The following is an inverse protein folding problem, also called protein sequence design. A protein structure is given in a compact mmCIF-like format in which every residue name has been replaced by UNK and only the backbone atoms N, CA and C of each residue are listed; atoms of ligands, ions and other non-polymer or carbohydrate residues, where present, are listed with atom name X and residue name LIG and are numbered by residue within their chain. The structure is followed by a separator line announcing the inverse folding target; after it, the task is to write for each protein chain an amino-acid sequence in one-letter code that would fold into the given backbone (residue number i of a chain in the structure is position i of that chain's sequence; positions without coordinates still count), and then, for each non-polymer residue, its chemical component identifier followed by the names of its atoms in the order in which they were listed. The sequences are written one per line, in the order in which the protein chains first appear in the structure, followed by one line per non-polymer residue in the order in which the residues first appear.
data_IF_109507991771
#
_entry.id   IF_109507991771
#
_cell.length_a   1.000
_cell.length_b   1.000
_cell.length_c   1.000
_cell.angle_alpha   90.00
_cell.angle_beta   90.00
_cell.angle_gamma   90.00
#
_symmetry.space_group_name_H-M   'P 1'
#
loop_
_entity.id
_entity.type
_entity.pdbx_description
1 polymer ?
#
# COMPACT_ATOMS: atom_id res chain seq x y z
N UNK A 1 45.38 6.41 77.30
CA UNK A 1 44.68 7.25 76.23
C UNK A 1 45.11 6.13 75.31
N UNK A 2 44.44 5.01 74.64
CA UNK A 2 44.43 4.18 73.70
C UNK A 2 43.01 4.47 73.08
N UNK A 3 42.31 4.16 71.94
CA UNK A 3 41.26 3.76 71.15
C UNK A 3 41.90 4.20 69.47
N UNK A 4 41.84 3.07 68.82
CA UNK A 4 41.80 2.97 67.56
C UNK A 4 40.59 2.15 67.39
N UNK A 5 39.99 2.39 65.45
CA UNK A 5 38.98 1.55 64.89
C UNK A 5 38.45 2.62 64.59
N UNK A 6 37.76 3.11 63.18
CA UNK A 6 36.39 2.64 62.39
C UNK A 6 36.64 2.94 60.64
N UNK A 7 35.92 1.47 60.87
CA UNK A 7 36.06 1.28 59.23
C UNK A 7 34.28 0.81 59.11
N UNK A 8 33.96 1.82 58.01
CA UNK A 8 32.71 1.56 57.51
C UNK A 8 32.55 0.42 56.29
N UNK A 9 31.69 -0.58 56.55
CA UNK A 9 31.23 -0.83 55.00
C UNK A 9 29.67 -0.81 55.00
N UNK A 10 29.36 0.04 53.61
CA UNK A 10 27.55 -0.46 53.87
C UNK A 10 27.33 -0.09 51.58
N UNK A 11 26.44 -0.47 50.87
CA UNK A 11 26.19 -2.28 50.37
C UNK A 11 26.24 -1.68 48.75
N UNK A 12 25.65 -3.06 48.11
CA UNK A 12 25.30 -3.29 47.09
C UNK A 12 24.36 -2.18 46.07
N UNK A 13 25.11 -1.24 45.01
CA UNK A 13 24.09 -0.45 44.80
C UNK A 13 23.59 -1.17 43.20
N UNK A 14 22.01 -2.23 43.54
CA UNK A 14 21.27 -2.15 42.51
C UNK A 14 21.16 -1.74 41.15
N UNK A 15 22.03 -2.12 40.02
CA UNK A 15 21.77 -1.44 39.05
C UNK A 15 20.69 -1.44 38.22
N UNK A 16 19.84 -1.48 38.87
CA UNK A 16 18.29 -0.99 37.92
C UNK A 16 18.74 -0.20 36.89
N UNK A 17 18.18 -1.13 35.66
CA UNK A 17 18.18 -1.16 34.01
C UNK A 17 16.67 -0.20 34.19
N UNK A 18 17.32 0.96 33.23
CA UNK A 18 15.34 1.43 32.78
C UNK A 18 14.38 0.80 32.12
N UNK A 19 13.53 0.13 33.13
CA UNK A 19 12.89 -0.48 31.51
C UNK A 19 12.22 0.08 30.53
N UNK A 20 12.15 0.24 28.96
CA UNK A 20 11.95 1.14 28.41
C UNK A 20 10.04 0.31 28.21
N UNK A 21 9.54 1.30 29.16
CA UNK A 21 8.18 1.51 28.27
C UNK A 21 7.68 1.36 27.12
N UNK A 22 7.27 0.52 27.21
CA UNK A 22 6.89 0.27 25.42
C UNK A 22 5.12 0.98 25.23
N UNK A 23 5.48 2.06 25.12
CA UNK A 23 3.80 2.64 24.83
C UNK A 23 3.20 2.02 23.61
N UNK A 24 1.50 1.47 24.09
CA UNK A 24 1.23 0.84 23.17
C UNK A 24 1.21 1.89 22.09
N UNK A 25 1.27 1.02 20.57
CA UNK A 25 0.50 1.84 19.16
C UNK A 25 -0.57 2.82 19.43
N UNK A 26 -0.94 4.77 19.17
CA UNK A 26 -1.87 4.92 19.69
C UNK A 26 -2.67 4.39 18.21
N UNK A 27 -3.91 3.93 18.86
CA UNK A 27 -5.02 3.96 17.88
C UNK A 27 -5.33 5.08 16.97
N UNK A 28 -5.91 4.51 15.57
CA UNK A 28 -6.02 5.78 14.78
C UNK A 28 -7.61 6.27 15.28
N UNK A 29 -7.99 7.49 15.32
CA UNK A 29 -8.94 7.88 15.16
C UNK A 29 -9.98 7.66 14.57
N UNK A 30 -10.91 6.64 14.42
CA UNK A 30 -12.20 6.04 13.65
C UNK A 30 -12.96 7.23 13.78
N UNK A 31 -12.76 8.11 12.75
CA UNK A 31 -14.45 9.28 12.87
C UNK A 31 -15.49 8.01 12.15
N UNK A 32 -16.63 7.62 13.26
CA UNK A 32 -17.56 7.07 12.66
C UNK A 32 -18.89 8.13 11.75
N UNK A 33 -18.07 7.81 10.51
CA UNK A 33 -18.82 8.85 9.46
C UNK A 33 -20.22 8.05 9.52
N UNK A 34 -21.52 8.41 9.52
CA UNK A 34 -23.00 7.41 9.51
C UNK A 34 -22.97 7.24 8.04
N UNK A 35 -23.39 6.55 7.24
CA UNK A 35 -23.54 6.59 5.84
C UNK A 35 -24.69 6.62 6.43
N UNK A 36 -25.21 7.33 4.90
CA UNK A 36 -26.66 7.46 4.48
C UNK A 36 -27.83 5.70 4.15
N UNK A 37 -29.10 6.44 4.08
CA UNK A 37 -29.76 5.07 4.63
C UNK A 37 -29.81 4.66 3.11
N UNK A 38 -29.68 5.45 1.68
CA UNK A 38 -30.01 5.32 0.45
C UNK A 38 -28.27 4.94 -0.67
N UNK A 39 -27.52 4.68 0.51
CA UNK A 39 -26.17 3.91 0.19
C UNK A 39 -25.87 2.72 -0.68
N UNK A 40 -25.57 2.72 -1.71
CA UNK A 40 -25.61 1.08 -2.76
C UNK A 40 -25.56 0.62 -1.50
N UNK A 41 -26.25 -0.98 -1.70
CA UNK A 41 -25.71 -2.41 -1.29
C UNK A 41 -24.40 -2.65 -2.16
N UNK A 42 -23.90 -3.42 -0.56
CA UNK A 42 -22.72 -4.25 -1.23
C UNK A 42 -23.44 -5.72 -0.93
N UNK A 43 -22.99 -6.84 -1.46
CA UNK A 43 -23.48 -8.34 -1.31
C UNK A 43 -21.92 -8.27 -0.30
N UNK A 44 -22.49 -8.84 1.00
CA UNK A 44 -21.36 -9.03 1.58
C UNK A 44 -20.68 -11.01 1.26
N UNK A 45 -19.51 -10.66 1.21
CA UNK A 45 -18.82 -12.05 1.05
C UNK A 45 -19.11 -12.86 2.38
N UNK A 46 -18.97 -14.38 1.86
CA UNK A 46 -19.18 -15.50 3.11
C UNK A 46 -17.94 -14.94 4.30
N UNK A 47 -17.98 -15.09 5.63
CA UNK A 47 -17.06 -14.64 6.54
C UNK A 47 -16.46 -13.06 6.14
N UNK A 48 -16.81 -12.48 5.69
CA UNK A 48 -16.36 -10.85 5.67
C UNK A 48 -17.85 -10.13 6.04
N UNK A 49 -18.04 -9.67 7.57
CA UNK A 49 -19.53 -9.25 7.85
C UNK A 49 -19.09 -7.55 7.71
N UNK A 50 -18.25 -7.10 7.53
CA UNK A 50 -18.04 -5.37 7.52
C UNK A 50 -17.34 -5.35 5.73
N UNK A 51 -18.24 -4.72 5.05
CA UNK A 51 -17.80 -4.44 3.49
C UNK A 51 -18.43 -2.81 3.53
N UNK A 52 -18.32 -2.09 5.01
CA UNK A 52 -18.46 -0.46 5.44
C UNK A 52 -17.31 0.13 4.26
N UNK A 53 -16.14 -0.17 3.96
CA UNK A 53 -15.28 0.78 3.39
C UNK A 53 -15.34 0.38 1.95
N UNK A 54 -16.24 -0.89 1.11
CA UNK A 54 -16.89 -0.40 -0.20
C UNK A 54 -18.16 0.41 -0.18
N UNK A 55 -18.87 -0.02 0.86
CA UNK A 55 -20.42 1.03 0.77
C UNK A 55 -19.81 2.26 0.63
N UNK A 56 -18.68 2.79 1.17
CA UNK A 56 -18.48 4.57 1.02
C UNK A 56 -18.13 4.92 -0.41
N UNK A 57 -17.35 3.52 -0.52
CA UNK A 57 -16.70 3.59 -2.34
C UNK A 57 -17.95 3.53 -3.10
N UNK A 58 -18.65 2.82 -3.18
CA UNK A 58 -19.88 2.63 -3.43
C UNK A 58 -20.71 4.22 -3.61
N UNK A 59 -21.13 4.91 -2.58
CA UNK A 59 -21.18 5.92 -2.08
C UNK A 59 -21.18 7.30 -2.91
N UNK A 60 -19.86 7.10 -3.14
CA UNK A 60 -18.64 8.14 -3.79
C UNK A 60 -19.10 8.27 -5.48
N UNK A 61 -18.94 6.81 -5.77
CA UNK A 61 -18.95 6.61 -7.17
C UNK A 61 -20.62 7.29 -7.50
N UNK A 62 -21.52 7.27 -6.93
CA UNK A 62 -22.78 7.38 -7.10
C UNK A 62 -22.91 9.30 -7.38
N UNK A 63 -22.31 10.41 -6.26
CA UNK A 63 -22.45 11.30 -5.96
C UNK A 63 -21.04 12.34 -6.62
N UNK A 64 -20.27 11.55 -6.78
CA UNK A 64 -19.15 12.52 -6.70
C UNK A 64 -18.36 12.26 -8.27
N UNK A 65 -17.60 13.23 -9.15
CA UNK A 65 -16.73 13.47 -10.01
C UNK A 65 -16.00 12.63 -10.34
N UNK A 66 -15.39 11.99 -11.69
CA UNK A 66 -13.89 10.95 -11.41
C UNK A 66 -13.08 11.99 -10.61
N UNK A 67 -12.80 13.41 -10.69
CA UNK A 67 -10.93 13.71 -10.04
C UNK A 67 -11.56 13.42 -8.88
N UNK A 68 -12.72 14.14 -8.47
CA UNK A 68 -12.85 13.25 -6.59
C UNK A 68 -13.19 11.78 -6.15
N UNK A 69 -13.48 10.32 -7.05
CA UNK A 69 -13.23 9.64 -6.66
C UNK A 69 -11.85 9.48 -6.82
N UNK A 70 -10.93 10.02 -7.93
CA UNK A 70 -9.14 9.59 -7.91
C UNK A 70 -8.80 10.23 -6.77
N UNK A 71 -9.22 11.33 -6.20
CA UNK A 71 -8.49 11.72 -5.30
C UNK A 71 -8.67 10.81 -3.65
N UNK A 72 -9.96 10.13 -3.64
CA UNK A 72 -10.82 9.38 -2.83
C UNK A 72 -9.80 8.03 -3.03
N UNK A 73 -9.42 7.86 -4.25
CA UNK A 73 -8.73 6.17 -4.43
C UNK A 73 -7.94 6.51 -4.89
N UNK A 74 -6.79 6.97 -4.40
CA UNK A 74 -5.28 7.55 -4.65
C UNK A 74 -4.70 6.23 -4.55
N UNK A 75 -4.85 5.25 -3.74
CA UNK A 75 -3.93 4.29 -4.13
C UNK A 75 -4.22 3.01 -5.23
N UNK A 76 -5.12 3.56 -5.54
CA UNK A 76 -5.21 2.55 -6.99
C UNK A 76 -4.72 3.47 -8.50
N UNK A 77 -4.73 2.70 -9.53
CA UNK A 77 -3.59 3.69 -10.27
C UNK A 77 -5.26 4.60 -11.39
N UNK A 78 -5.09 5.59 -11.49
CA UNK A 78 -6.14 6.40 -11.94
C UNK A 78 -6.82 6.32 -12.88
N UNK A 79 -5.90 5.06 -14.12
CA UNK A 79 -7.26 4.35 -14.97
C UNK A 79 -7.55 3.54 -14.71
N UNK A 80 -7.17 2.88 -13.61
CA UNK A 80 -8.41 1.70 -12.92
C UNK A 80 -10.14 2.35 -12.36
N UNK A 81 -9.55 3.35 -11.70
CA UNK A 81 -10.65 4.53 -11.10
C UNK A 81 -11.07 4.80 -12.47
N UNK A 82 -10.82 5.70 -13.33
CA UNK A 82 -11.53 5.69 -14.51
C UNK A 82 -12.47 4.75 -15.25
N UNK A 83 -12.02 3.54 -15.26
CA UNK A 83 -12.66 2.44 -16.19
C UNK A 83 -13.93 2.02 -15.21
N UNK A 84 -14.00 1.97 -13.50
CA UNK A 84 -14.79 1.96 -12.91
C UNK A 84 -16.21 2.89 -13.03
N UNK A 85 -15.37 4.42 -13.17
CA UNK A 85 -16.27 5.01 -12.89
C UNK A 85 -16.89 5.31 -14.53
N UNK A 86 -16.44 5.22 -15.78
CA UNK A 86 -17.02 5.13 -17.05
C UNK A 86 -18.10 3.98 -16.90
N UNK A 87 -18.15 3.27 -16.04
CA UNK A 87 -19.41 2.13 -16.24
C UNK A 87 -20.01 1.70 -14.92
N UNK A 88 -20.01 2.95 -14.43
CA UNK A 88 -20.34 2.68 -12.83
C UNK A 88 -21.91 2.42 -12.40
N UNK A 89 -23.25 2.03 -13.45
CA UNK A 89 -23.99 1.74 -12.79
C UNK A 89 -24.24 0.22 -13.04
N UNK A 90 -23.21 -0.78 -14.05
CA UNK A 90 -23.49 -1.77 -14.15
C UNK A 90 -22.15 -2.49 -13.06
N UNK A 91 -21.40 -1.57 -12.87
CA UNK A 91 -20.00 -1.78 -11.46
C UNK A 91 -21.07 -2.08 -10.15
N UNK A 92 -22.05 -1.15 -9.75
CA UNK A 92 -22.46 -0.85 -8.67
C UNK A 92 -23.73 -1.89 -8.57
N UNK A 93 -24.37 -2.69 -9.60
CA UNK A 93 -25.21 -3.46 -9.72
C UNK A 93 -24.54 -4.70 -9.62
N UNK A 94 -22.97 -5.25 -10.47
CA UNK A 94 -22.54 -6.12 -10.27
C UNK A 94 -21.85 -6.25 -8.44
N UNK A 95 -22.11 -4.93 -8.00
CA UNK A 95 -21.11 -4.83 -6.53
C UNK A 95 -21.97 -5.24 -5.75
N UNK A 96 -23.80 -4.97 -6.01
CA UNK A 96 -24.79 -5.51 -4.99
C UNK A 96 -24.76 -6.95 -5.13
N UNK A 97 -25.10 -7.80 -6.38
CA UNK A 97 -24.77 -8.94 -5.90
C UNK A 97 -23.99 -9.90 -4.75
N UNK A 98 -24.03 -11.17 -4.98
CA UNK A 98 -22.84 -12.38 -3.77
C UNK A 98 -21.90 -12.03 -4.25
N UNK A 99 -20.95 -11.56 -3.10
CA UNK A 99 -19.43 -11.86 -3.35
C UNK A 99 -18.85 -12.63 -2.77
N UNK A 100 -17.43 -13.11 -3.16
CA UNK A 100 -16.94 -14.30 -2.51
C UNK A 100 -15.23 -14.07 -2.05
N UNK A 101 -15.01 -14.57 -1.53
CA UNK A 101 -13.65 -14.85 -0.86
C UNK A 101 -12.74 -15.86 -2.38
N UNK A 102 -12.11 -15.36 -2.57
CA UNK A 102 -10.62 -16.35 -3.26
C UNK A 102 -9.55 -15.71 -2.77
N UNK A 103 -8.25 -16.54 -1.67
CA UNK A 103 -7.50 -15.81 -1.16
C UNK A 103 -7.96 -14.93 -0.56
N UNK A 104 -7.02 -13.85 -0.62
CA UNK A 104 -6.69 -12.49 0.33
C UNK A 104 -7.48 -11.37 -0.88
N UNK A 105 -8.29 -12.07 -1.41
CA UNK A 105 -9.26 -11.16 -2.33
C UNK A 105 -10.57 -10.97 -2.69
N UNK A 106 -11.51 -9.99 -2.28
CA UNK A 106 -12.92 -9.89 -2.76
C UNK A 106 -13.21 -9.67 -3.29
N UNK A 107 -14.25 -10.24 -4.42
CA UNK A 107 -14.76 -10.56 -5.68
C UNK A 107 -15.97 -10.67 -5.96
N UNK A 108 -16.64 -9.52 -6.62
CA UNK A 108 -17.97 -9.86 -7.19
C UNK A 108 -17.87 -9.69 -8.92
N UNK A 109 -19.13 -10.70 -9.16
CA UNK A 109 -19.31 -11.25 -10.91
C UNK A 109 -20.36 -10.76 -11.27
N UNK A 110 -21.18 -10.34 -12.13
CA UNK A 110 -21.98 -10.21 -12.70
C UNK A 110 -21.90 -9.76 -14.58
N UNK A 111 -22.19 -11.22 -15.01
CA UNK A 111 -22.47 -10.62 -16.91
C UNK A 111 -20.55 -10.79 -16.96
N UNK A 112 -20.47 -9.24 -17.59
CA UNK A 112 -19.20 -9.04 -17.88
C UNK A 112 -18.47 -7.97 -17.02
N UNK A 113 -18.61 -7.87 -16.03
CA UNK A 113 -18.17 -7.27 -14.99
C UNK A 113 -17.53 -7.99 -13.68
N UNK A 114 -16.47 -8.01 -13.29
CA UNK A 114 -15.44 -8.46 -12.55
C UNK A 114 -15.31 -7.85 -11.84
N UNK A 115 -15.25 -7.71 -10.22
CA UNK A 115 -14.73 -6.53 -9.44
C UNK A 115 -14.14 -7.16 -8.37
N UNK A 116 -13.07 -6.66 -8.09
CA UNK A 116 -12.46 -7.05 -7.01
C UNK A 116 -11.40 -6.14 -6.30
N UNK A 117 -11.45 -6.18 -4.78
CA UNK A 117 -10.63 -5.34 -3.85
C UNK A 117 -9.82 -6.59 -2.84
N UNK A 118 -8.64 -6.06 -2.76
CA UNK A 118 -7.65 -7.06 -1.61
C UNK A 118 -8.30 -6.41 -0.45
N UNK A 119 -8.42 -7.59 0.11
CA UNK A 119 -8.66 -7.75 1.61
C UNK A 119 -8.20 -6.62 2.79
N UNK A 120 -7.04 -6.45 2.68
CA UNK A 120 -6.45 -5.74 3.35
C UNK A 120 -6.98 -4.11 3.30
N UNK A 121 -7.39 -3.89 2.25
CA UNK A 121 -8.20 -2.60 2.02
C UNK A 121 -8.98 -1.98 2.62
N UNK A 122 -10.10 -3.19 3.67
CA UNK A 122 -10.75 -3.07 3.81
C UNK A 122 -10.48 -2.30 5.80
N UNK A 123 -9.34 -2.35 5.62
CA UNK A 123 -8.70 -1.96 7.01
C UNK A 123 -8.25 -0.15 7.11
N UNK A 124 -8.40 0.27 5.96
CA UNK A 124 -7.98 1.75 5.64
C UNK A 124 -9.38 2.15 6.02
N UNK A 125 -10.69 1.65 6.21
CA UNK A 125 -12.02 2.64 5.74
C UNK A 125 -12.29 3.16 4.71
N UNK A 126 -12.17 2.80 3.90
CA UNK A 126 -12.05 3.47 2.45
C UNK A 126 -11.37 2.08 1.30
N UNK A 127 -12.25 1.21 0.49
CA UNK A 127 -11.65 0.49 -0.07
C UNK A 127 -12.18 0.40 -1.52
N UNK A 128 -11.32 0.95 -2.91
CA UNK A 128 -11.22 0.82 -3.84
C UNK A 128 -11.47 -0.31 -4.81
N UNK A 129 -12.32 -0.65 -5.31
CA UNK A 129 -12.49 -2.50 -6.39
C UNK A 129 -11.56 -1.34 -7.83
N UNK A 130 -11.37 -2.85 -7.83
CA UNK A 130 -11.14 -2.72 -9.73
C UNK A 130 -11.72 -3.52 -10.20
N UNK A 131 -11.85 -3.22 -11.76
CA UNK A 131 -12.59 -3.80 -13.02
C UNK A 131 -11.61 -5.01 -13.21
N UNK A 132 -12.17 -5.59 -13.62
CA UNK A 132 -12.07 -7.04 -14.35
C UNK A 132 -12.31 -7.15 -15.86
N UNK A 133 -12.31 -8.28 -17.11
CA UNK A 133 -13.37 -8.21 -17.42
C UNK A 133 -13.58 -10.19 -17.29
N UNK A 134 -15.10 -11.01 -17.77
CA UNK A 134 -14.36 -12.03 -17.14
C UNK A 134 -13.17 -13.15 -18.14
N UNK A 135 -12.86 -13.98 -17.06
CA UNK A 135 -11.46 -14.74 -18.06
C UNK A 135 -10.04 -14.20 -17.37
N UNK A 136 -9.88 -12.88 -17.12
CA UNK A 136 -8.97 -12.25 -16.94
C UNK A 136 -8.57 -12.25 -15.83
N UNK A 137 -6.67 -12.69 -15.83
CA UNK A 137 -6.76 -12.80 -14.32
C UNK A 137 -6.70 -11.64 -13.26
N UNK A 138 -7.59 -12.06 -11.77
CA UNK A 138 -7.40 -10.51 -10.87
C UNK A 138 -6.04 -10.97 -10.32
N UNK A 139 -5.70 -9.57 -10.68
CA UNK A 139 -4.08 -9.11 -10.12
C UNK A 139 -3.77 -7.70 -10.41
N UNK A 140 -2.42 -7.73 -10.18
CA UNK A 140 -1.94 -6.18 -10.98
C UNK A 140 -1.22 -5.98 -11.83
N UNK A 141 -1.18 -4.83 -12.97
CA UNK A 141 -0.71 -4.36 -13.65
C UNK A 141 0.42 -3.84 -14.02
N UNK A 142 0.40 -3.47 -15.14
CA UNK A 142 1.48 -2.23 -15.55
C UNK A 142 1.33 -0.62 -14.92
N UNK A 143 0.01 -0.42 -14.43
CA UNK A 143 -0.41 0.97 -14.46
C UNK A 143 -0.67 0.98 -12.72
N UNK A 144 -0.72 -0.21 -12.36
CA UNK A 144 -0.86 -0.53 -11.14
C UNK A 144 1.18 -0.51 -10.29
N UNK A 145 1.93 -0.90 -11.22
CA UNK A 145 3.47 -0.91 -11.15
C UNK A 145 4.16 0.69 -10.95
N UNK A 146 3.73 1.44 -12.53
CA UNK A 146 3.96 2.57 -11.84
C UNK A 146 3.52 3.35 -11.14
N UNK A 147 2.10 3.18 -10.47
CA UNK A 147 1.42 4.07 -9.60
C UNK A 147 1.98 3.65 -8.48
N UNK A 148 2.60 2.40 -8.10
CA UNK A 148 3.67 2.41 -6.69
C UNK A 148 4.49 3.34 -6.82
N UNK A 149 5.41 3.06 -7.93
CA UNK A 149 6.79 3.55 -7.61
C UNK A 149 6.27 5.64 -7.92
N UNK A 150 5.58 6.01 -8.79
CA UNK A 150 4.88 7.20 -8.47
C UNK A 150 4.49 8.12 -7.23
N UNK A 151 3.85 6.88 -6.19
CA UNK A 151 3.55 6.82 -4.74
C UNK A 151 5.25 6.84 -4.33
N UNK A 152 5.89 6.11 -4.23
CA UNK A 152 6.51 5.95 -3.59
C UNK A 152 7.79 7.40 -4.15
N UNK A 153 8.22 8.19 -5.31
CA UNK A 153 8.54 9.23 -5.81
C UNK A 153 8.30 10.59 -5.05
N UNK A 154 6.65 10.77 -5.18
CA UNK A 154 6.18 11.63 -4.63
C UNK A 154 6.40 11.78 -3.23
N UNK A 155 6.53 10.34 -2.01
CA UNK A 155 6.82 10.71 -0.77
C UNK A 155 7.90 11.62 -0.85
N UNK A 156 9.62 11.06 -1.39
CA UNK A 156 10.52 11.56 -1.50
C UNK A 156 10.80 12.75 -1.95
N UNK A 157 10.18 13.76 -2.87
CA UNK A 157 10.09 14.79 -3.33
C UNK A 157 9.55 16.34 -2.65
N UNK A 158 8.10 15.09 -1.22
CA UNK A 158 7.84 15.65 -0.76
C UNK A 158 6.29 16.65 -0.80
N UNK A 159 6.12 15.85 -2.10
CA UNK A 159 4.24 16.26 -2.64
C UNK A 159 3.78 14.61 -2.84
N UNK A 160 3.47 13.65 -1.52
CA UNK A 160 2.85 12.88 -1.27
C UNK A 160 1.72 12.97 -2.56
N UNK A 161 0.95 12.04 -3.14
CA UNK A 161 -0.35 11.82 -3.69
C UNK A 161 -1.68 12.45 -2.79
N UNK A 162 -1.15 11.79 -1.49
CA UNK A 162 -2.12 11.83 -0.29
C UNK A 162 -1.45 12.11 0.98
N UNK A 163 -1.96 13.40 2.18
CA UNK A 163 -1.39 13.24 3.02
C UNK A 163 -1.06 12.20 3.89
N UNK A 164 -2.08 11.55 3.90
CA UNK A 164 -2.20 10.13 4.60
C UNK A 164 -0.86 8.70 4.04
N UNK A 165 -0.94 8.92 2.66
CA UNK A 165 0.53 8.28 1.86
C UNK A 165 1.63 8.46 2.48
N UNK A 166 1.88 7.39 3.79
CA UNK A 166 3.09 6.88 4.37
C UNK A 166 3.18 5.34 4.32
N UNK A 167 4.70 5.00 4.50
CA UNK A 167 5.02 4.04 4.45
C UNK A 167 4.50 2.75 5.83
N UNK A 168 4.07 3.76 7.31
CA UNK A 168 3.33 2.80 8.21
C UNK A 168 2.10 2.67 7.81
N UNK A 169 1.47 3.48 7.26
CA UNK A 169 -0.27 3.47 6.91
C UNK A 169 -0.22 2.38 5.86
N UNK A 170 0.33 3.08 4.82
CA UNK A 170 0.38 2.08 3.03
C UNK A 170 1.86 1.79 2.70
N UNK A 171 2.29 0.54 3.15
CA UNK A 171 3.77 0.43 2.82
C UNK A 171 3.77 -0.09 1.57
N UNK A 172 4.97 0.51 0.42
CA UNK A 172 5.38 0.60 -0.66
C UNK A 172 6.71 -0.31 -0.98
N UNK A 173 7.15 -0.33 0.45
CA UNK A 173 8.69 -1.23 0.59
C UNK A 173 8.05 -2.59 0.95
N UNK A 174 8.70 -3.63 0.05
CA UNK A 174 8.74 -4.75 0.56
C UNK A 174 9.40 -4.84 2.10
N UNK A 175 8.66 -5.74 2.93
CA UNK A 175 9.15 -6.45 4.05
C UNK A 175 10.53 -6.94 3.50
N UNK A 176 11.44 -7.04 4.64
CA UNK A 176 12.89 -7.72 5.09
C UNK A 176 12.39 -8.81 5.65
N UNK A 177 11.54 -8.93 6.20
CA UNK A 177 10.98 -10.29 7.10
C UNK A 177 9.70 -10.37 7.16
N UNK A 178 9.37 -11.98 6.76
CA UNK A 178 10.30 -13.10 5.82
C UNK A 178 10.80 -12.46 4.79
N UNK A 179 12.04 -13.16 4.42
CA UNK A 179 12.95 -13.03 3.27
C UNK A 179 12.30 -13.64 2.19
N UNK A 180 11.60 -13.37 0.89
CA UNK A 180 11.54 -13.67 -0.11
C UNK A 180 11.13 -13.13 -1.24
N UNK A 181 12.40 -12.43 -1.29
CA UNK A 181 12.65 -11.93 -2.30
C UNK A 181 13.47 -12.34 -3.13
N UNK A 182 13.79 -13.13 -4.43
CA UNK A 182 14.01 -13.64 -5.13
C UNK A 182 13.50 -13.41 -6.76
N UNK A 183 14.04 -12.14 -7.20
CA UNK A 183 13.60 -12.04 -8.80
C UNK A 183 14.31 -12.51 -10.27
N UNK A 184 15.47 -13.48 -9.40
CA UNK A 184 15.95 -13.91 -10.32
C UNK A 184 15.27 -15.54 -10.48
N UNK A 185 14.55 -15.88 -9.61
CA UNK A 185 14.31 -17.16 -9.34
C UNK A 185 15.13 -18.02 -9.30
N UNK A 186 16.21 -17.99 -8.14
CA UNK A 186 17.51 -19.00 -7.68
C UNK A 186 16.85 -19.88 -6.69
N UNK A 187 15.67 -19.93 -6.22
CA UNK A 187 15.60 -20.95 -5.44
C UNK A 187 15.51 -20.83 -3.94
N UNK A 188 16.71 -19.26 -3.86
CA UNK A 188 17.28 -18.97 -2.37
C UNK A 188 16.74 -17.42 -2.62
N UNK A 189 15.72 -17.14 -1.30
CA UNK A 189 14.93 -15.63 -1.53
C UNK A 189 16.05 -15.18 -0.20
N UNK A 190 16.35 -13.92 -0.69
CA UNK A 190 16.64 -13.03 0.26
C UNK A 190 15.97 -11.91 0.65
N UNK A 191 16.30 -11.14 2.13
CA UNK A 191 15.58 -10.00 2.18
C UNK A 191 15.56 -8.93 1.43
N UNK A 192 14.48 -8.16 0.68
CA UNK A 192 14.45 -7.01 -0.14
C UNK A 192 15.18 -6.09 0.10
N UNK A 193 16.82 -5.90 -0.99
CA UNK A 193 17.53 -4.52 -0.46
C UNK A 193 16.82 -3.41 -0.42
N UNK A 194 16.22 -3.11 -0.81
CA UNK A 194 15.18 -1.87 -0.26
C UNK A 194 15.22 -1.73 0.89
N UNK A 195 14.23 -2.42 1.57
CA UNK A 195 14.17 -2.18 2.86
C UNK A 195 14.99 -2.08 3.72
N UNK A 196 16.45 -2.67 3.49
CA UNK A 196 17.73 -2.50 4.06
C UNK A 196 18.27 -0.93 3.99
N UNK A 197 17.72 -0.48 3.16
CA UNK A 197 18.46 0.71 2.58
C UNK A 197 17.16 1.88 2.07
N UNK A 198 16.47 2.15 2.97
CA UNK A 198 15.42 3.35 2.47
C UNK A 198 15.77 4.54 2.49
N UNK A 199 17.02 4.60 2.66
CA UNK A 199 17.59 5.88 1.77
C UNK A 199 18.28 6.51 0.88
N UNK A 200 18.28 5.31 -0.30
CA UNK A 200 18.59 5.05 -1.39
C UNK A 200 18.27 5.83 -2.26
N UNK A 201 17.11 6.93 -2.34
CA UNK A 201 16.74 8.14 -2.85
C UNK A 201 16.82 9.49 -2.41
N UNK A 202 17.57 9.34 -0.93
CA UNK A 202 17.45 10.52 -0.10
C UNK A 202 18.60 12.01 -1.50
N UNK A 203 17.87 13.13 -1.25
CA UNK A 203 17.95 13.86 -2.52
C UNK A 203 18.07 13.99 -3.66
N UNK A 204 17.10 13.30 -3.68
CA UNK A 204 15.54 13.53 -4.92
C UNK A 204 14.86 14.62 -4.74
N UNK A 205 14.83 15.40 -5.89
CA UNK A 205 14.54 16.75 -6.13
C UNK A 205 13.18 16.67 -6.95
N UNK A 206 13.19 16.24 -8.11
CA UNK A 206 12.38 15.71 -8.93
C UNK A 206 12.05 14.59 -9.95
N UNK A 207 11.57 13.80 -10.74
CA UNK A 207 11.41 12.78 -11.59
C UNK A 207 10.30 12.77 -12.51
N UNK A 208 10.54 12.44 -13.85
CA UNK A 208 9.56 12.27 -14.83
C UNK A 208 8.51 11.55 -14.81
N UNK A 209 7.31 11.97 -14.10
CA UNK A 209 6.41 10.88 -14.49
C UNK A 209 5.99 10.28 -15.92
N UNK A 210 5.92 10.89 -16.90
CA UNK A 210 5.57 10.92 -18.53
C UNK A 210 6.69 10.06 -18.88
N UNK A 211 7.92 10.06 -18.55
CA UNK A 211 8.73 9.43 -18.84
C UNK A 211 8.90 7.80 -18.41
N UNK A 212 8.22 7.32 -17.09
CA UNK A 212 8.04 6.07 -16.62
C UNK A 212 7.70 5.18 -17.70
N UNK A 213 8.27 3.85 -17.58
CA UNK A 213 8.52 2.60 -18.51
C UNK A 213 8.30 1.53 -17.51
N UNK A 214 7.34 0.55 -18.14
CA UNK A 214 7.62 -0.21 -16.93
C UNK A 214 7.27 -1.56 -17.74
N UNK A 215 7.86 -3.04 -17.68
CA UNK A 215 7.55 -4.35 -17.94
C UNK A 215 7.65 -5.35 -16.99
N UNK A 216 6.76 -6.25 -17.77
CA UNK A 216 6.69 -7.41 -16.77
C UNK A 216 8.03 -8.28 -16.44
N UNK A 217 8.52 -9.07 -15.34
CA UNK A 217 9.28 -10.01 -15.15
C UNK A 217 8.84 -11.02 -15.18
N UNK A 218 9.17 -12.20 -15.23
CA UNK A 218 9.67 -13.64 -14.42
C UNK A 218 9.03 -13.80 -13.34
N UNK A 219 8.30 -14.55 -12.67
CA UNK A 219 7.61 -15.09 -11.52
C UNK A 219 7.45 -13.55 -10.46
N UNK A 220 6.20 -13.28 -10.65
CA UNK A 220 5.62 -12.18 -10.20
C UNK A 220 6.32 -10.87 -9.77
N UNK A 221 7.19 -10.32 -10.88
CA UNK A 221 8.31 -9.56 -10.58
C UNK A 221 7.79 -8.11 -11.60
N UNK A 222 8.00 -7.21 -11.56
CA UNK A 222 8.04 -6.27 -12.43
C UNK A 222 9.10 -5.06 -12.40
N UNK A 223 9.11 -4.13 -13.56
CA UNK A 223 10.09 -3.34 -13.50
C UNK A 223 9.96 -2.08 -13.98
N UNK A 224 10.40 -0.84 -13.13
CA UNK A 224 9.65 0.09 -13.59
C UNK A 224 10.91 1.19 -13.59
N UNK A 225 11.46 2.28 -14.93
CA UNK A 225 12.46 2.49 -14.92
C UNK A 225 11.71 4.56 -15.11
N UNK A 226 12.56 5.37 -14.46
CA UNK A 226 11.67 6.45 -14.24
C UNK A 226 13.38 7.67 -14.17
N UNK A 227 13.16 8.90 -15.38
CA UNK A 227 14.33 9.76 -14.65
C UNK A 227 14.06 10.56 -13.77
N UNK A 228 15.20 10.21 -12.72
CA UNK A 228 15.29 11.02 -11.25
C UNK A 228 15.89 12.27 -11.36
N UNK A 229 15.78 13.56 -10.98
CA UNK A 229 16.73 14.57 -10.76
C UNK A 229 17.43 14.66 -9.22
N UNK A 230 18.54 14.74 -9.26
CA UNK A 230 18.79 15.23 -7.26
C UNK A 230 18.88 16.39 -7.37
N UNK A 231 19.00 16.65 -6.15
CA UNK A 231 19.53 18.23 -5.65
C UNK A 231 20.59 19.09 -6.37
N UNK A 232 21.59 18.53 -6.90
CA UNK A 232 22.44 18.78 -7.53
C UNK A 232 21.96 19.50 -9.04
N UNK A 233 20.72 19.16 -9.60
CA UNK A 233 20.47 18.90 -10.82
C UNK A 233 20.72 17.80 -12.04
N UNK A 234 21.58 16.25 -11.20
CA UNK A 234 21.70 15.81 -12.12
C UNK A 234 20.85 14.65 -12.43
N UNK A 235 20.55 14.37 -13.69
CA UNK A 235 19.16 13.84 -13.73
C UNK A 235 19.82 12.08 -14.20
N UNK A 236 19.33 11.09 -13.57
CA UNK A 236 19.73 9.39 -14.00
C UNK A 236 18.59 8.98 -13.61
N UNK A 237 18.56 7.92 -14.59
CA UNK A 237 17.31 7.25 -15.21
C UNK A 237 17.59 6.05 -14.12
N UNK A 238 16.51 5.74 -13.12
CA UNK A 238 16.53 5.03 -11.96
C UNK A 238 15.54 3.67 -12.21
N UNK A 239 15.75 2.60 -11.99
CA UNK A 239 15.03 0.97 -12.25
C UNK A 239 14.54 0.31 -10.90
N UNK A 240 13.30 0.56 -10.45
CA UNK A 240 12.72 0.48 -9.61
C UNK A 240 12.05 -1.39 -9.70
N UNK A 241 12.58 -2.36 -9.03
CA UNK A 241 11.92 -3.71 -9.02
C UNK A 241 11.02 -3.93 -8.18
N UNK A 242 9.96 -4.29 -8.26
CA UNK A 242 8.46 -4.74 -8.03
C UNK A 242 8.11 -6.02 -7.77
N UNK A 243 7.48 -6.46 -6.67
CA UNK A 243 6.61 -7.93 -6.53
C UNK A 243 5.39 -8.07 -6.46
N UNK A 244 4.63 -8.53 -6.99
CA UNK A 244 3.06 -8.63 -6.81
C UNK A 244 2.67 -9.11 -5.60
N UNK A 245 2.20 -8.70 -4.69
CA UNK A 245 1.73 -9.11 -3.48
C UNK A 245 0.58 -9.16 -3.47
N UNK A 246 -0.90 -9.93 -2.36
CA UNK A 246 -2.06 -9.89 -2.23
C UNK A 246 -2.67 -8.49 -2.62
N UNK A 247 -1.64 -7.65 -1.81
CA UNK A 247 -2.27 -6.06 -1.26
C UNK A 247 -2.07 -5.11 -2.72
N UNK A 248 -1.14 -5.93 -3.49
CA UNK A 248 -0.35 -4.75 -4.69
C UNK A 248 1.02 -4.82 -5.37
N UNK A 249 1.56 -3.88 -5.78
CA UNK A 249 3.01 -4.11 -5.34
C UNK A 249 3.70 -3.56 -4.63
N UNK A 250 4.59 -4.77 -3.82
CA UNK A 250 5.70 -3.91 -3.27
C UNK A 250 7.39 -3.44 -4.13
N UNK A 251 8.02 -2.83 -3.73
CA UNK A 251 9.76 -2.20 -4.24
C UNK A 251 10.44 -2.92 -3.34
N UNK A 252 11.05 -3.44 -3.92
CA UNK A 252 12.18 -4.75 -3.21
C UNK A 252 13.25 -3.82 -3.65
N UNK A 253 13.54 -3.21 -4.60
CA UNK A 253 15.42 -2.91 -4.95
C UNK A 253 15.18 -1.94 -5.95
N UNK A 254 16.24 -1.19 -6.19
CA UNK A 254 16.55 0.50 -6.60
C UNK A 254 17.50 0.68 -7.18
N UNK A 255 18.10 0.47 -8.77
CA UNK A 255 19.08 0.88 -9.46
C UNK A 255 19.31 1.72 -10.08
N UNK A 256 20.45 2.15 -10.92
CA UNK A 256 20.79 3.31 -11.54
C UNK A 256 20.95 2.92 -13.02
#
# INVERSE_FOLDING_TARGET
MTTACDSTPDPSEDRSTPIHATTPPAAIPTTSVTLPADVPSIGAPDGIPDVTPIRRWAADLVSNTLPDLEAKCWTVAPAHVAEVYERRDAVLAAAAGPGAVEGETLVWRDGDIVLAVPRAALATGYACPRRYAPGERIGFDDADARHTVYRYLARFTGEPVDPDDKEDAYPLVCRATPADWDPEDTGTPIPAPLANNPGVLTGTKHFSPEEMRSAPLRAGYHSVSVPVTNAAGFTLTRTFLLAERPAGYCLGDVTP
#
